data_IF_171984682335
#
_entry.id   IF_171984682335
#
_cell.length_a   1.000
_cell.length_b   1.000
_cell.length_c   1.000
_cell.angle_alpha   90.00
_cell.angle_beta   90.00
_cell.angle_gamma   90.00
#
_symmetry.space_group_name_H-M   'P 1'
#
loop_
_entity.id
_entity.type
_entity.pdbx_description
1 polymer ?
#
# COMPACT_ATOMS: atom_id res chain seq x y z
N UNK A 1 -2.77 -8.75 24.45
CA UNK A 1 -3.63 -7.64 23.14
C UNK A 1 -3.71 -6.58 24.01
N UNK A 2 -3.21 -5.53 23.99
CA UNK A 2 -3.63 -4.08 24.30
C UNK A 2 -4.56 -3.75 23.44
N UNK A 3 -5.67 -3.59 23.74
CA UNK A 3 -6.71 -2.88 23.23
C UNK A 3 -6.73 -1.47 23.67
N UNK A 4 -6.73 -0.30 22.69
CA UNK A 4 -6.75 1.40 23.06
C UNK A 4 -8.04 1.58 22.30
N UNK A 5 -8.77 2.15 23.54
CA UNK A 5 -10.11 2.40 23.23
C UNK A 5 -9.41 4.45 23.32
N UNK A 6 -9.84 4.79 21.55
CA UNK A 6 -9.77 5.91 21.61
C UNK A 6 -10.86 7.20 22.52
N UNK A 7 -9.69 7.72 23.06
CA UNK A 7 -10.46 9.15 23.59
C UNK A 7 -11.87 9.11 23.63
N UNK A 8 -12.69 9.18 23.69
CA UNK A 8 -14.22 9.36 23.70
C UNK A 8 -13.95 10.77 23.76
N UNK A 9 -14.04 12.12 22.58
CA UNK A 9 -14.49 13.21 22.64
C UNK A 9 -15.60 13.27 22.20
N UNK A 10 -16.20 12.93 23.38
CA UNK A 10 -17.73 13.30 24.12
C UNK A 10 -18.06 14.71 24.22
N UNK A 11 -17.98 15.25 22.91
CA UNK A 11 -18.87 16.45 23.24
C UNK A 11 -20.23 16.74 24.01
N UNK A 12 -20.78 17.69 24.47
CA UNK A 12 -21.98 18.27 25.19
C UNK A 12 -22.68 16.89 24.66
N UNK A 13 -23.32 16.80 23.60
CA UNK A 13 -24.33 16.35 23.01
C UNK A 13 -24.10 14.70 22.96
N UNK A 14 -23.31 14.57 23.30
CA UNK A 14 -22.69 12.70 23.01
C UNK A 14 -23.04 12.53 23.99
N UNK A 15 -22.20 13.08 24.85
CA UNK A 15 -21.94 13.02 26.81
C UNK A 15 -23.40 12.84 27.43
N UNK A 16 -24.57 13.26 26.15
CA UNK A 16 -25.57 13.60 27.21
C UNK A 16 -26.73 12.27 26.47
N UNK A 17 -26.33 11.78 25.31
CA UNK A 17 -26.43 10.25 25.21
C UNK A 17 -26.30 9.15 25.86
N UNK A 18 -25.06 9.41 26.03
CA UNK A 18 -24.03 8.36 26.19
C UNK A 18 -24.57 8.05 28.23
N UNK A 19 -24.81 9.02 28.64
CA UNK A 19 -25.53 9.40 29.88
C UNK A 19 -26.84 8.65 29.91
N UNK A 20 -28.11 9.38 29.28
CA UNK A 20 -29.16 8.51 29.13
C UNK A 20 -29.21 7.27 29.11
N UNK A 21 -28.62 6.57 28.09
CA UNK A 21 -28.35 5.54 27.94
C UNK A 21 -27.68 4.46 29.13
N UNK A 22 -27.11 4.75 29.36
CA UNK A 22 -25.69 4.05 30.62
C UNK A 22 -26.73 4.16 31.82
N UNK A 23 -27.61 5.59 31.95
CA UNK A 23 -28.38 5.76 33.36
C UNK A 23 -29.54 4.72 33.40
N UNK A 24 -30.09 4.35 31.90
CA UNK A 24 -31.50 4.21 32.35
C UNK A 24 -31.19 2.67 32.07
N UNK A 25 -29.88 1.76 31.45
CA UNK A 25 -29.27 0.21 31.53
C UNK A 25 -28.94 -0.07 32.73
N UNK A 26 -28.11 0.58 33.21
CA UNK A 26 -27.48 0.37 34.65
C UNK A 26 -28.06 0.97 35.97
N UNK A 27 -29.09 1.87 36.14
CA UNK A 27 -29.55 2.53 37.05
C UNK A 27 -28.40 3.57 37.87
N UNK A 28 -27.90 3.75 36.84
CA UNK A 28 -26.57 4.84 37.51
C UNK A 28 -26.89 6.58 37.70
N UNK A 29 -26.92 6.78 38.39
CA UNK A 29 -27.27 8.78 38.88
C UNK A 29 -26.32 9.16 38.70
N UNK A 30 -25.21 8.94 38.61
CA UNK A 30 -23.93 9.81 37.76
C UNK A 30 -23.05 8.85 36.96
N UNK A 31 -22.71 9.29 36.39
CA UNK A 31 -21.84 8.88 35.22
C UNK A 31 -20.91 9.68 35.06
N UNK A 32 -19.53 9.92 35.61
CA UNK A 32 -18.03 10.48 35.47
C UNK A 32 -17.62 10.37 33.81
N UNK A 33 -18.55 11.15 33.06
CA UNK A 33 -18.03 11.12 31.85
C UNK A 33 -17.12 12.32 31.50
N UNK A 34 -16.45 12.80 32.78
CA UNK A 34 -15.24 14.07 32.67
C UNK A 34 -14.12 13.42 32.50
N UNK A 35 -14.00 11.71 32.76
CA UNK A 35 -12.75 11.28 32.92
C UNK A 35 -12.22 10.81 31.89
N UNK A 36 -11.20 11.60 30.62
CA UNK A 36 -10.28 11.04 29.63
C UNK A 36 -9.55 10.35 30.23
N UNK A 37 -9.40 9.04 30.42
CA UNK A 37 -8.41 8.18 30.97
C UNK A 37 -8.54 7.05 29.98
N UNK A 38 -7.27 7.00 28.91
CA UNK A 38 -7.63 5.88 27.86
C UNK A 38 -7.41 4.62 28.65
N UNK A 39 -8.68 4.32 27.99
CA UNK A 39 -9.01 2.36 28.52
C UNK A 39 -7.63 1.44 28.48
N UNK A 40 -6.90 2.03 27.11
CA UNK A 40 -5.90 1.11 26.85
C UNK A 40 -4.66 2.38 26.67
N UNK A 41 -3.46 1.59 27.29
CA UNK A 41 -2.01 2.22 26.76
C UNK A 41 -1.96 1.40 25.39
N UNK A 42 -0.99 2.04 24.62
CA UNK A 42 -0.30 1.41 23.71
C UNK A 42 1.01 0.71 24.54
N UNK A 43 1.00 -0.28 23.66
CA UNK A 43 2.18 -1.57 24.17
C UNK A 43 3.56 -0.84 24.28
N UNK A 44 3.66 -0.24 22.52
CA UNK A 44 4.95 0.52 22.07
C UNK A 44 4.85 1.64 21.80
N UNK A 45 6.21 1.99 21.30
CA UNK A 45 5.86 3.48 20.64
C UNK A 45 6.12 3.29 19.15
N UNK A 46 5.88 4.07 18.48
CA UNK A 46 5.51 3.73 16.96
C UNK A 46 6.77 4.77 16.43
N UNK A 47 7.34 4.54 15.33
CA UNK A 47 8.44 5.61 14.60
C UNK A 47 7.17 6.27 13.31
N UNK A 48 7.45 7.15 13.36
CA UNK A 48 6.45 7.96 12.07
C UNK A 48 7.38 8.77 11.29
N UNK A 49 7.62 7.69 10.25
CA UNK A 49 8.08 8.57 9.22
C UNK A 49 7.77 8.79 8.23
N UNK A 50 6.29 8.93 8.11
CA UNK A 50 5.37 9.70 7.05
C UNK A 50 6.04 10.45 6.16
N UNK A 51 6.81 11.59 6.99
CA UNK A 51 7.33 12.89 6.28
C UNK A 51 8.45 12.61 5.01
N UNK A 52 9.37 11.34 5.38
CA UNK A 52 10.14 10.92 4.59
C UNK A 52 9.14 10.41 3.35
N UNK A 53 8.34 9.93 3.12
CA UNK A 53 7.90 10.08 1.84
C UNK A 53 6.89 10.73 1.03
N UNK A 54 5.94 11.60 1.95
CA UNK A 54 4.96 11.71 1.38
C UNK A 54 5.31 12.89 0.32
N UNK A 55 6.55 13.86 0.57
CA UNK A 55 6.50 14.75 -0.46
C UNK A 55 6.95 13.76 -2.05
N UNK A 56 7.14 12.99 -1.60
CA UNK A 56 7.90 12.53 -3.30
C UNK A 56 6.56 10.92 -3.87
N UNK A 57 5.71 10.71 -3.05
CA UNK A 57 4.43 10.19 -3.37
C UNK A 57 3.33 10.79 -4.34
N UNK A 58 3.17 9.70 -4.74
CA UNK A 58 2.06 10.13 -5.73
C UNK A 58 0.89 9.87 -5.23
N UNK A 59 -0.06 10.96 -4.55
CA UNK A 59 -1.09 10.56 -3.77
C UNK A 59 -2.11 11.74 -4.33
N UNK A 60 -3.31 11.04 -4.42
CA UNK A 60 -4.79 12.14 -5.30
C UNK A 60 -4.50 13.26 -4.55
N UNK A 61 -4.80 14.07 -4.96
CA UNK A 61 -4.89 15.66 -4.19
C UNK A 61 -6.07 16.25 -3.74
N UNK A 62 -7.26 14.83 -4.08
CA UNK A 62 -8.61 15.04 -3.31
C UNK A 62 -8.72 14.37 -1.91
N UNK A 63 -7.90 13.44 -2.15
CA UNK A 63 -8.08 12.31 -0.75
C UNK A 63 -6.36 12.53 -0.34
N UNK A 64 -5.69 13.06 -0.01
CA UNK A 64 -4.53 13.45 0.57
C UNK A 64 -3.78 12.58 1.62
N UNK A 65 -4.35 11.77 2.32
CA UNK A 65 -4.17 10.64 3.64
C UNK A 65 -2.86 9.65 2.93
N UNK A 66 -1.88 10.09 3.83
CA UNK A 66 -0.65 8.98 3.51
C UNK A 66 -0.08 9.08 5.06
N UNK A 67 -0.22 7.65 5.21
CA UNK A 67 0.80 7.39 6.93
C UNK A 67 1.61 6.11 6.89
N UNK A 68 2.72 6.30 7.24
CA UNK A 68 3.51 5.37 7.12
C UNK A 68 4.46 5.17 8.88
N UNK A 69 4.21 4.44 9.41
CA UNK A 69 4.66 3.83 10.73
C UNK A 69 5.42 3.05 11.31
N UNK A 70 6.55 2.43 12.10
CA UNK A 70 7.49 1.76 12.12
C UNK A 70 6.85 1.01 13.97
N UNK A 71 6.67 0.23 14.24
CA UNK A 71 6.50 -0.50 15.72
C UNK A 71 7.86 -1.78 15.37
N UNK A 72 8.98 -1.44 16.06
CA UNK A 72 10.14 -2.64 16.10
C UNK A 72 9.76 -3.38 16.83
N UNK A 73 9.15 -2.99 17.95
CA UNK A 73 8.72 -4.27 18.90
C UNK A 73 7.48 -5.35 18.05
N UNK A 74 7.10 -5.31 17.28
CA UNK A 74 5.85 -5.71 16.54
C UNK A 74 7.03 -6.69 15.71
N UNK A 75 7.58 -5.79 15.07
CA UNK A 75 9.04 -6.42 13.54
C UNK A 75 9.59 -7.22 14.39
N UNK A 76 10.07 -7.29 15.47
CA UNK A 76 10.95 -8.38 16.03
C UNK A 76 10.05 -9.45 16.32
N UNK A 77 9.23 -9.03 16.64
CA UNK A 77 7.87 -10.22 16.98
C UNK A 77 7.52 -10.89 15.54
N UNK A 78 7.81 -10.82 14.78
CA UNK A 78 7.46 -11.38 12.84
C UNK A 78 6.02 -11.05 12.89
N UNK A 79 5.34 -9.73 13.34
CA UNK A 79 4.71 -8.93 12.82
C UNK A 79 4.59 -8.54 10.86
N UNK A 80 3.63 -8.63 10.36
CA UNK A 80 4.09 -8.26 8.88
C UNK A 80 3.69 -6.96 8.71
N UNK A 81 4.12 -6.35 7.12
CA UNK A 81 4.06 -5.31 6.91
C UNK A 81 2.56 -5.06 6.27
N UNK A 82 1.86 -3.86 6.89
CA UNK A 82 0.73 -3.84 5.73
C UNK A 82 0.39 -2.54 5.34
N UNK A 83 -0.10 -2.91 3.82
CA UNK A 83 -0.43 -1.53 2.87
C UNK A 83 -2.37 -2.01 3.11
N UNK A 84 -2.69 -0.51 3.87
CA UNK A 84 -4.18 -0.07 4.46
C UNK A 84 -4.70 1.29 3.44
N UNK A 85 -5.34 0.72 1.93
CA UNK A 85 -6.54 1.63 1.68
C UNK A 85 -7.41 1.79 3.04
N UNK A 86 -7.73 2.96 3.24
CA UNK A 86 -8.55 2.95 4.37
C UNK A 86 -9.34 3.98 4.09
N UNK A 87 -10.55 4.21 4.28
CA UNK A 87 -11.96 5.45 4.20
C UNK A 87 -11.58 6.02 5.72
N UNK A 88 -11.89 7.41 4.88
CA UNK A 88 -11.85 8.51 6.25
C UNK A 88 -12.61 8.14 8.13
N UNK A 89 -13.34 7.17 8.37
CA UNK A 89 -13.50 6.87 9.29
C UNK A 89 -12.28 6.44 10.00
N UNK A 90 -11.34 5.62 9.67
CA UNK A 90 -9.94 5.44 10.42
C UNK A 90 -9.17 6.03 10.11
N UNK A 91 -9.38 7.66 9.65
CA UNK A 91 -8.74 8.93 10.17
C UNK A 91 -8.36 9.66 11.04
N UNK A 92 -9.54 8.97 12.19
CA UNK A 92 -9.60 9.48 13.34
C UNK A 92 -8.43 9.09 14.56
N UNK A 93 -8.86 7.71 14.93
CA UNK A 93 -8.75 6.83 16.00
C UNK A 93 -8.42 5.17 15.78
N UNK A 94 -8.91 4.80 14.51
CA UNK A 94 -9.03 3.39 13.87
C UNK A 94 -7.64 2.93 13.78
N UNK A 95 -6.93 3.57 12.90
CA UNK A 95 -5.77 3.37 12.74
C UNK A 95 -4.48 2.84 13.55
N UNK A 96 -4.94 3.56 14.88
CA UNK A 96 -4.18 3.10 16.39
C UNK A 96 -3.79 1.62 16.54
N UNK A 97 -5.12 0.94 16.58
CA UNK A 97 -5.66 -0.62 16.27
C UNK A 97 -4.38 -0.76 15.09
N UNK A 98 -4.52 -0.73 14.69
CA UNK A 98 -4.01 -1.05 13.26
C UNK A 98 -2.13 -0.77 13.58
N UNK A 99 -1.92 0.54 13.60
CA UNK A 99 -0.01 0.71 13.90
C UNK A 99 0.56 0.18 15.21
N UNK A 100 -0.50 -0.80 16.10
CA UNK A 100 -0.39 -1.71 17.30
C UNK A 100 0.03 -3.57 16.82
N UNK A 101 -0.99 -3.26 15.62
CA UNK A 101 -0.95 -4.97 15.47
C UNK A 101 0.03 -5.00 14.31
N UNK A 102 0.62 -4.42 13.12
CA UNK A 102 1.98 -4.67 12.66
C UNK A 102 3.17 -4.09 12.54
N UNK A 103 3.75 -4.87 12.34
CA UNK A 103 5.43 -4.32 12.24
C UNK A 103 5.50 -2.90 11.64
N UNK A 104 5.18 -3.08 10.34
CA UNK A 104 4.79 -1.68 9.41
C UNK A 104 3.47 -1.65 9.10
N UNK A 105 3.56 -0.27 9.24
CA UNK A 105 1.64 0.37 9.12
C UNK A 105 2.02 1.32 7.84
N UNK A 106 1.51 1.16 6.81
CA UNK A 106 1.19 2.19 5.54
C UNK A 106 -0.09 2.20 5.02
N UNK A 107 -0.94 3.42 5.43
CA UNK A 107 -1.80 3.54 4.86
C UNK A 107 -2.01 5.09 3.93
N UNK A 108 -3.10 4.76 2.65
CA UNK A 108 -3.41 5.88 1.88
C UNK A 108 -4.89 6.26 1.76
N UNK A 109 -5.38 6.81 1.55
CA UNK A 109 -6.76 7.18 1.54
C UNK A 109 -7.81 5.99 0.11
N UNK A 110 -8.92 5.43 0.31
CA UNK A 110 -9.18 4.52 -0.51
C UNK A 110 -9.74 5.07 -1.58
N UNK A 111 -10.04 6.09 -1.94
CA UNK A 111 -10.48 7.08 -3.27
C UNK A 111 -9.57 6.91 -4.09
N UNK A 112 -9.66 6.76 -5.14
CA UNK A 112 -8.94 6.90 -6.29
C UNK A 112 -7.39 6.58 -6.46
N UNK A 113 -7.01 6.50 -4.92
CA UNK A 113 -5.65 5.91 -4.57
C UNK A 113 -5.44 4.62 -5.17
N UNK A 114 -6.47 3.39 -4.78
CA UNK A 114 -6.81 2.18 -4.98
C UNK A 114 -6.44 2.23 -6.65
N UNK A 115 -6.85 2.95 -7.45
CA UNK A 115 -6.43 2.70 -8.63
C UNK A 115 -4.89 2.72 -8.93
N UNK A 116 -4.57 3.08 -7.74
CA UNK A 116 -2.91 3.02 -8.38
C UNK A 116 -2.27 2.23 -7.64
N UNK A 117 -3.08 1.01 -7.08
CA UNK A 117 -2.44 -0.29 -6.11
C UNK A 117 -1.62 -0.74 -6.60
N UNK A 118 -0.80 -1.18 -7.87
CA UNK A 118 0.76 -1.99 -8.32
C UNK A 118 1.69 -0.61 -7.86
N UNK A 119 1.60 0.91 -7.79
CA UNK A 119 2.23 1.88 -7.53
C UNK A 119 2.19 1.54 -6.27
N UNK A 120 1.60 1.70 -5.47
CA UNK A 120 1.95 1.65 -3.84
C UNK A 120 2.39 0.51 -3.16
N UNK A 121 1.95 -0.96 -4.27
CA UNK A 121 2.05 -1.72 -3.83
C UNK A 121 3.54 -2.28 -4.57
N UNK A 122 4.21 -1.81 -5.61
CA UNK A 122 5.53 -1.91 -5.95
C UNK A 122 6.92 -0.98 -4.78
N UNK A 123 6.44 -0.27 -4.03
CA UNK A 123 7.05 0.90 -3.57
C UNK A 123 7.16 0.03 -2.03
N UNK A 124 6.13 -0.43 -1.38
CA UNK A 124 6.12 -0.72 -0.14
C UNK A 124 6.54 -2.43 -0.15
N UNK A 125 6.01 -3.70 -1.11
CA UNK A 125 6.35 -4.72 -0.42
C UNK A 125 5.92 -4.90 0.35
N UNK A 126 4.52 -5.21 0.40
CA UNK A 126 3.51 -5.59 1.89
C UNK A 126 3.38 -6.73 1.86
N UNK A 127 3.59 -7.73 3.15
CA UNK A 127 3.18 -8.68 3.35
C UNK A 127 1.82 -9.02 3.36
N UNK A 128 0.67 -8.08 3.64
CA UNK A 128 -0.63 -8.08 3.13
C UNK A 128 -1.00 -6.63 3.05
N UNK A 129 -2.10 -7.09 2.30
CA UNK A 129 -3.08 -5.75 1.66
C UNK A 129 -4.24 -5.86 2.46
N UNK A 130 -4.92 -4.62 3.40
CA UNK A 130 -6.37 -4.61 3.67
C UNK A 130 -6.99 -3.13 2.86
N UNK A 131 -8.20 -3.80 2.41
CA UNK A 131 -9.22 -2.77 1.55
C UNK A 131 -10.13 -2.52 2.64
N UNK A 132 -10.84 -1.27 3.30
CA UNK A 132 -11.36 -0.59 4.33
C UNK A 132 -12.14 0.33 4.01
N UNK A 133 -13.41 -0.74 3.33
CA UNK A 133 -13.83 0.69 2.58
C UNK A 133 -15.42 0.50 3.34
N UNK A 134 -16.13 1.94 3.33
CA UNK A 134 -17.61 2.08 3.97
C UNK A 134 -18.60 1.51 2.51
N UNK A 135 -19.65 0.75 3.14
CA UNK A 135 -20.53 0.07 2.24
C UNK A 135 -20.79 0.82 0.68
N UNK A 136 -21.19 2.46 1.50
CA UNK A 136 -21.56 3.26 0.28
C UNK A 136 -20.56 3.96 -0.24
N UNK A 137 -19.26 3.44 -0.59
CA UNK A 137 -18.43 3.55 -1.50
C UNK A 137 -17.95 2.59 -2.43
N UNK A 138 -18.90 1.74 -2.53
CA UNK A 138 -18.76 0.70 -3.55
C UNK A 138 -19.66 1.27 -4.81
N UNK A 139 -20.48 2.10 -4.66
CA UNK A 139 -21.08 2.67 -5.48
C UNK A 139 -20.22 3.14 -6.69
N UNK A 140 -20.44 2.98 -8.17
CA UNK A 140 -19.43 3.44 -9.11
C UNK A 140 -19.24 5.05 -9.19
N UNK A 141 -20.06 5.92 -8.70
CA UNK A 141 -19.52 7.48 -8.26
C UNK A 141 -18.30 7.46 -8.06
N UNK A 142 -17.71 6.55 -6.78
CA UNK A 142 -16.75 6.41 -6.21
C UNK A 142 -15.50 5.49 -6.78
N UNK A 143 -15.39 4.60 -7.96
CA UNK A 143 -15.04 3.78 -8.63
C UNK A 143 -15.34 3.83 -10.12
N UNK A 144 -15.48 5.41 -10.55
CA UNK A 144 -15.84 5.37 -11.75
C UNK A 144 -14.87 5.33 -13.19
N UNK A 145 -13.76 5.07 -12.53
CA UNK A 145 -12.46 4.71 -13.30
C UNK A 145 -11.83 3.65 -13.46
N UNK A 146 -12.71 2.84 -12.52
CA UNK A 146 -13.03 1.35 -12.90
C UNK A 146 -13.62 0.07 -13.88
N UNK A 147 -13.39 -0.12 -14.77
CA UNK A 147 -13.81 -0.81 -15.73
C UNK A 147 -13.97 -1.98 -15.37
N UNK A 148 -14.61 -2.42 -14.38
CA UNK A 148 -14.61 -4.30 -13.83
C UNK A 148 -15.19 -4.79 -14.45
N UNK A 149 -15.31 -4.36 -15.86
CA UNK A 149 -16.14 -5.34 -17.21
C UNK A 149 -14.80 -6.03 -17.79
N UNK A 150 -13.66 -5.36 -17.76
CA UNK A 150 -12.75 -5.30 -18.64
C UNK A 150 -11.22 -5.64 -17.46
N UNK A 151 -11.44 -5.65 -16.65
CA UNK A 151 -10.43 -6.26 -15.61
C UNK A 151 -9.68 -7.13 -16.16
N UNK A 152 -8.64 -7.28 -16.48
CA UNK A 152 -7.75 -8.33 -17.04
C UNK A 152 -6.98 -8.58 -15.55
N UNK A 153 -7.11 -9.31 -15.24
CA UNK A 153 -6.29 -9.83 -13.91
C UNK A 153 -4.39 -9.86 -14.62
N UNK A 154 -3.90 -9.58 -13.78
CA UNK A 154 -1.94 -10.28 -14.08
C UNK A 154 -2.02 -11.77 -13.59
N UNK A 155 -1.91 -12.40 -14.51
CA UNK A 155 -1.92 -13.84 -14.41
C UNK A 155 -0.46 -13.86 -13.23
N UNK A 156 -0.20 -14.89 -12.53
CA UNK A 156 0.16 -15.38 -11.23
C UNK A 156 1.60 -15.47 -12.58
N UNK A 157 2.60 -14.99 -11.76
CA UNK A 157 3.91 -14.97 -12.60
C UNK A 157 4.59 -16.82 -12.50
N UNK A 158 4.47 -17.36 -11.46
CA UNK A 158 4.84 -19.30 -11.19
C UNK A 158 3.87 -19.49 -12.37
N UNK A 159 2.71 -19.42 -12.76
CA UNK A 159 1.91 -19.57 -13.79
C UNK A 159 2.07 -19.98 -15.37
N UNK A 160 2.84 -18.56 -15.36
CA UNK A 160 3.23 -18.44 -16.52
C UNK A 160 4.57 -19.08 -16.78
N UNK A 161 5.41 -18.80 -15.72
CA UNK A 161 6.74 -19.96 -16.05
C UNK A 161 6.56 -21.34 -16.46
N UNK A 162 5.71 -21.51 -15.54
CA UNK A 162 5.22 -23.38 -16.19
C UNK A 162 4.91 -23.65 -17.29
N UNK A 163 4.43 -22.66 -18.00
CA UNK A 163 3.61 -22.96 -19.15
C UNK A 163 4.59 -22.66 -20.62
N UNK A 164 5.18 -21.55 -20.32
CA UNK A 164 5.57 -20.60 -21.73
C UNK A 164 6.84 -21.08 -21.97
N UNK A 165 7.16 -21.08 -23.10
CA UNK A 165 8.38 -21.13 -23.57
C UNK A 165 9.39 -20.03 -23.45
N UNK A 166 10.58 -20.34 -22.40
CA UNK A 166 11.49 -19.25 -21.96
C UNK A 166 12.70 -18.80 -22.61
N UNK A 167 13.22 -17.64 -23.75
CA UNK A 167 13.79 -17.24 -24.10
C UNK A 167 14.92 -16.10 -23.09
N UNK A 168 16.09 -16.09 -23.55
CA UNK A 168 16.99 -15.29 -22.88
C UNK A 168 17.79 -14.32 -23.55
N UNK A 169 17.19 -12.89 -23.45
CA UNK A 169 18.12 -11.85 -24.25
C UNK A 169 18.96 -10.91 -23.50
N UNK A 170 19.59 -10.32 -24.23
CA UNK A 170 20.72 -9.25 -23.40
C UNK A 170 20.10 -7.63 -23.49
N UNK A 171 20.04 -6.84 -22.80
CA UNK A 171 20.19 -5.41 -22.82
C UNK A 171 20.96 -4.83 -22.09
N UNK A 172 21.77 -3.95 -23.01
CA UNK A 172 22.85 -2.86 -22.86
C UNK A 172 22.36 -1.86 -21.48
N UNK A 173 23.48 -1.64 -20.55
CA UNK A 173 23.01 -0.63 -19.41
C UNK A 173 22.03 0.75 -19.77
N UNK A 174 22.38 1.56 -20.93
CA UNK A 174 22.49 2.44 -21.61
C UNK A 174 20.53 2.19 -22.12
N UNK A 175 20.26 1.04 -21.97
CA UNK A 175 18.59 0.59 -22.28
C UNK A 175 17.50 0.67 -21.00
N UNK A 176 18.27 1.15 -19.63
CA UNK A 176 17.98 1.09 -18.39
C UNK A 176 18.51 2.82 -17.97
N UNK A 177 17.27 3.18 -17.73
CA UNK A 177 17.44 4.84 -16.75
C UNK A 177 16.81 4.33 -15.34
N UNK A 178 17.50 4.99 -14.45
CA UNK A 178 17.25 4.83 -13.06
C UNK A 178 17.55 6.60 -12.77
N UNK A 179 16.07 6.66 -12.11
CA UNK A 179 16.18 8.47 -11.84
C UNK A 179 16.52 7.99 -10.37
N UNK A 180 16.25 8.87 -9.22
CA UNK A 180 15.97 8.97 -7.59
C UNK A 180 15.73 10.08 -7.17
N UNK A 181 14.38 9.82 -6.36
CA UNK A 181 13.54 11.22 -5.70
C UNK A 181 13.21 10.78 -4.47
N UNK A 182 13.73 11.93 -3.65
CA UNK A 182 14.03 11.35 -2.30
C UNK A 182 14.03 9.77 -1.78
N UNK A 183 13.36 9.46 -1.14
CA UNK A 183 13.03 8.04 -0.81
C UNK A 183 13.08 6.93 -1.79
N UNK A 184 12.44 7.19 -3.15
CA UNK A 184 11.78 6.75 -3.78
C UNK A 184 13.00 7.18 -5.18
N UNK A 185 12.60 5.50 -6.07
CA UNK A 185 13.63 5.31 -7.36
C UNK A 185 13.02 4.82 -8.69
N UNK A 186 13.23 5.56 -9.68
CA UNK A 186 12.02 5.13 -10.90
C UNK A 186 12.99 5.06 -11.51
N UNK A 187 12.58 3.70 -12.19
CA UNK A 187 13.21 2.85 -12.83
C UNK A 187 12.86 2.48 -14.59
N UNK A 188 13.70 2.57 -15.66
CA UNK A 188 12.62 2.86 -16.68
C UNK A 188 13.79 1.80 -17.54
N UNK A 189 12.95 1.14 -18.56
CA UNK A 189 13.59 0.18 -19.65
C UNK A 189 13.23 0.60 -20.80
N UNK A 190 13.71 0.49 -21.77
CA UNK A 190 13.56 0.19 -23.25
C UNK A 190 14.32 -1.02 -23.79
N UNK A 191 13.79 -1.24 -25.35
CA UNK A 191 14.65 -2.10 -25.78
C UNK A 191 14.13 -3.52 -25.67
N UNK A 192 12.87 -3.21 -24.81
CA UNK A 192 12.03 -4.74 -24.32
C UNK A 192 11.07 -4.72 -25.85
N UNK A 193 10.27 -5.96 -25.95
CA UNK A 193 9.01 -6.16 -26.24
C UNK A 193 8.24 -5.17 -26.12
N UNK A 194 8.20 -4.46 -27.18
CA UNK A 194 7.06 -3.22 -27.25
C UNK A 194 5.61 -3.76 -27.30
N UNK A 195 5.16 -4.86 -27.31
CA UNK A 195 4.03 -5.51 -27.38
C UNK A 195 3.83 -7.26 -26.43
N UNK A 196 4.25 -6.85 -25.09
CA UNK A 196 4.36 -7.54 -24.12
C UNK A 196 3.14 -7.16 -23.09
N UNK A 197 2.62 -8.42 -23.22
CA UNK A 197 0.98 -8.35 -22.76
C UNK A 197 1.61 -8.28 -21.01
N UNK A 198 2.15 -8.45 -20.28
CA UNK A 198 2.73 -8.22 -18.95
C UNK A 198 4.64 -8.07 -19.12
N UNK A 199 4.69 -7.26 -18.34
CA UNK A 199 6.12 -6.76 -17.52
C UNK A 199 6.83 -6.62 -16.69
N UNK A 200 7.19 -6.97 -16.22
CA UNK A 200 8.12 -7.28 -14.82
C UNK A 200 9.39 -6.85 -14.64
N UNK A 201 10.40 -6.17 -13.68
CA UNK A 201 10.89 -6.29 -12.95
C UNK A 201 11.74 -7.25 -12.07
N UNK A 202 11.89 -8.60 -11.84
CA UNK A 202 13.24 -9.10 -10.39
C UNK A 202 14.28 -8.04 -10.06
N UNK A 203 14.19 -8.42 -8.88
CA UNK A 203 15.15 -8.09 -8.11
C UNK A 203 15.22 -8.30 -6.83
N UNK A 204 16.41 -8.57 -6.30
CA UNK A 204 16.27 -9.38 -4.80
C UNK A 204 15.31 -10.20 -4.29
N UNK A 205 15.43 -11.32 -5.43
CA UNK A 205 13.42 -12.46 -5.33
C UNK A 205 12.59 -11.19 -4.92
N UNK A 206 12.46 -10.06 -5.15
CA UNK A 206 10.88 -9.28 -5.14
C UNK A 206 10.45 -9.11 -6.86
N UNK A 207 9.35 -9.05 -6.82
CA UNK A 207 8.73 -8.89 -8.50
C UNK A 207 8.26 -7.76 -8.33
N UNK A 208 8.43 -6.65 -9.70
CA UNK A 208 7.68 -5.64 -9.94
C UNK A 208 7.16 -5.33 -10.67
N UNK A 209 5.80 -4.85 -10.79
CA UNK A 209 4.88 -4.87 -11.96
C UNK A 209 5.58 -3.37 -12.77
N UNK A 210 5.76 -3.63 -14.31
CA UNK A 210 5.91 -2.58 -14.79
C UNK A 210 4.57 -1.90 -15.83
N UNK A 211 5.01 -0.48 -15.79
CA UNK A 211 3.69 0.14 -16.94
C UNK A 211 4.48 0.34 -17.75
N UNK A 212 3.63 0.45 -19.08
CA UNK A 212 3.74 0.55 -20.05
C UNK A 212 3.80 2.44 -20.36
N UNK A 213 4.85 3.06 -20.63
CA UNK A 213 4.66 4.33 -21.12
C UNK A 213 4.02 4.79 -22.47
N UNK A 214 3.71 6.17 -22.72
CA UNK A 214 3.51 6.29 -24.41
C UNK A 214 4.65 6.05 -25.17
N UNK A 215 5.68 6.19 -25.28
CA UNK A 215 7.01 5.83 -26.01
C UNK A 215 7.21 4.46 -25.87
N UNK A 216 6.41 3.60 -25.73
CA UNK A 216 6.53 1.93 -25.63
C UNK A 216 7.92 1.86 -24.80
N UNK A 217 8.74 2.62 -23.77
CA UNK A 217 9.30 2.17 -22.55
C UNK A 217 8.57 1.15 -21.53
N UNK A 218 8.77 0.93 -20.58
CA UNK A 218 8.61 0.36 -18.92
C UNK A 218 8.95 0.73 -18.23
N UNK A 219 7.72 1.63 -17.23
CA UNK A 219 8.55 2.16 -16.13
C UNK A 219 8.03 1.21 -14.30
N UNK A 220 8.79 1.28 -13.34
CA UNK A 220 8.31 1.20 -12.29
C UNK A 220 8.98 2.35 -11.27
N UNK A 221 8.37 2.72 -10.19
CA UNK A 221 8.65 3.48 -9.41
C UNK A 221 8.96 2.11 -7.58
N UNK A 222 9.83 1.93 -7.30
CA UNK A 222 10.75 1.32 -6.00
C UNK A 222 10.59 1.92 -4.88
N UNK A 223 10.84 1.75 -3.65
CA UNK A 223 11.90 2.35 -2.34
C UNK A 223 13.30 2.40 -3.00
N UNK A 224 13.59 3.27 -2.87
CA UNK A 224 15.33 3.49 -3.00
C UNK A 224 16.24 2.29 -2.13
N UNK A 225 15.51 2.22 -1.18
CA UNK A 225 16.50 0.97 -0.21
C UNK A 225 16.41 -0.84 -0.89
N UNK A 226 15.22 -0.85 -1.86
CA UNK A 226 15.42 -2.16 -2.52
C UNK A 226 16.03 -2.07 -3.83
N UNK A 227 16.43 -0.87 -4.37
CA UNK A 227 16.99 -0.97 -5.58
C UNK A 227 18.72 -1.40 -5.61
N UNK A 228 19.14 -2.51 -6.81
CA UNK A 228 20.24 -3.29 -6.33
C UNK A 228 20.70 -3.18 -7.98
N UNK A 229 21.96 -3.50 -8.14
CA UNK A 229 22.35 -3.42 -9.94
C UNK A 229 21.76 -4.68 -10.27
N UNK A 230 21.83 -5.36 -9.38
CA UNK A 230 21.14 -7.14 -10.40
C UNK A 230 19.75 -7.31 -10.39
N UNK A 231 19.36 -6.73 -11.83
CA UNK A 231 18.16 -6.69 -12.39
C UNK A 231 17.80 -7.28 -13.31
N UNK A 232 17.02 -8.15 -13.30
CA UNK A 232 16.30 -8.69 -14.92
C UNK A 232 14.79 -8.19 -15.03
N UNK A 233 14.34 -8.26 -16.02
CA UNK A 233 13.23 -7.53 -17.50
C UNK A 233 12.93 -8.54 -17.67
N UNK A 234 11.45 -8.85 -17.71
CA UNK A 234 10.66 -10.55 -18.07
C UNK A 234 9.46 -9.68 -18.83
N UNK A 235 9.30 -10.32 -20.04
CA UNK A 235 8.24 -10.48 -20.36
C UNK A 235 7.52 -11.08 -20.92
N UNK A 236 6.05 -11.01 -21.11
CA UNK A 236 5.48 -11.92 -21.50
C UNK A 236 4.27 -11.51 -22.85
N UNK A 237 4.35 -12.46 -23.42
CA UNK A 237 3.71 -12.45 -24.72
C UNK A 237 3.40 -13.97 -25.29
N UNK A 238 2.02 -14.43 -25.78
CA UNK A 238 1.36 -15.46 -26.35
C UNK A 238 1.88 -16.55 -25.89
N UNK A 239 2.20 -16.65 -24.71
CA UNK A 239 2.82 -17.95 -24.03
C UNK A 239 4.46 -18.25 -24.29
N UNK A 240 5.04 -16.97 -24.59
CA UNK A 240 6.55 -17.23 -24.53
C UNK A 240 7.08 -15.91 -23.56
N UNK A 241 7.39 -16.45 -22.67
CA UNK A 241 8.55 -15.42 -21.67
C UNK A 241 10.12 -15.05 -22.08
N UNK A 242 10.27 -13.62 -22.54
CA UNK A 242 11.15 -13.53 -22.26
C UNK A 242 12.62 -12.57 -21.45
N UNK A 243 13.30 -13.07 -21.06
CA UNK A 243 14.15 -12.79 -20.36
C UNK A 243 15.52 -12.23 -20.50
N UNK A 244 15.61 -10.91 -19.90
CA UNK A 244 16.32 -9.73 -19.97
C UNK A 244 17.62 -9.44 -19.26
N UNK A 245 18.64 -9.79 -19.29
CA UNK A 245 19.36 -9.52 -18.58
C UNK A 245 20.83 -8.36 -18.58
N UNK A 246 20.89 -7.95 -17.88
CA UNK A 246 21.90 -6.51 -18.40
C UNK A 246 23.66 -6.95 -18.23
N UNK A 247 24.10 -6.73 -19.77
CA UNK A 247 25.14 -6.87 -19.83
C UNK A 247 25.93 -6.18 -19.24
N UNK A 248 27.39 -6.74 -18.45
CA UNK A 248 28.18 -6.12 -17.89
C UNK A 248 29.32 -5.31 -18.47
#
# INVERSE_FOLDING_TARGET
>A
MQTWYPQLHINEKSEYNIKEKLNTTLQVSEFPIHEYEPIFELKSEVEDITKDYEDDLYVDDQYRHFQYVINEDRKEEGAPKALVFQGSYMNGMGYKFLENSFGEYISVHDYRNITYFDYYYNIFQPDCVIFELAEYTLEPVYFTQYDMEHIELNPNEQDIEEQAEVISESLNQEDVAVGRRGNLCDITVTGIDENATYVYMKMKGCTYDMRKNEDASYSVTIDSKNYWNDVEFITYQDGKITKYSLVQ
#
